data_IF_577849355672
#
_entry.id   IF_577849355672
#
_cell.length_a   1.000
_cell.length_b   1.000
_cell.length_c   1.000
_cell.angle_alpha   90.00
_cell.angle_beta   90.00
_cell.angle_gamma   90.00
#
_symmetry.space_group_name_H-M   'P 1'
#
loop_
_entity.id
_entity.type
_entity.pdbx_description
1 polymer ?
#
# COMPACT_ATOMS: atom_id res chain seq x y z
N UNK A 1 -7.58 28.91 22.20
CA UNK A 1 -7.74 28.09 23.19
C UNK A 1 -6.17 26.85 23.09
N UNK A 2 -5.90 27.18 24.27
CA UNK A 2 -4.61 26.39 24.30
C UNK A 2 -4.87 24.97 24.52
N UNK A 3 -4.49 24.66 23.26
CA UNK A 3 -4.27 23.12 22.51
C UNK A 3 -3.53 22.15 24.13
N UNK A 4 -3.60 21.55 24.76
CA UNK A 4 -3.36 20.48 25.90
C UNK A 4 -2.03 19.84 25.27
N UNK A 5 -0.84 20.33 25.63
CA UNK A 5 0.29 19.91 25.02
C UNK A 5 0.69 18.21 25.12
N UNK A 6 0.73 17.41 23.76
CA UNK A 6 0.58 16.57 23.66
C UNK A 6 1.94 15.62 23.61
N UNK A 7 2.12 14.78 24.26
CA UNK A 7 3.06 13.30 24.54
C UNK A 7 3.08 12.68 23.72
N UNK A 8 3.73 13.19 22.46
CA UNK A 8 3.71 12.64 21.33
C UNK A 8 4.83 11.23 21.77
N UNK A 9 4.37 10.14 21.65
CA UNK A 9 5.34 8.53 21.67
C UNK A 9 5.51 7.91 20.78
N UNK A 10 6.24 7.87 19.82
CA UNK A 10 6.51 7.21 18.51
C UNK A 10 7.10 6.18 19.03
N UNK A 11 7.19 5.26 19.75
CA UNK A 11 7.89 3.96 19.98
C UNK A 11 8.38 2.82 18.66
N UNK A 12 9.10 3.91 17.76
CA UNK A 12 9.80 2.72 17.19
C UNK A 12 10.91 2.38 17.79
N UNK A 13 11.30 1.02 18.11
CA UNK A 13 12.30 0.39 18.58
C UNK A 13 13.41 -0.34 17.94
N UNK A 14 13.92 1.17 17.48
CA UNK A 14 15.41 1.26 16.99
C UNK A 14 16.15 0.18 17.78
N UNK A 15 16.61 -0.78 17.45
CA UNK A 15 17.81 -1.41 17.74
C UNK A 15 19.07 -0.55 17.78
N UNK A 16 19.47 -0.13 19.19
CA UNK A 16 20.51 0.13 19.23
C UNK A 16 21.92 -1.09 19.41
N UNK A 17 22.87 -1.07 18.80
CA UNK A 17 24.14 -1.95 18.48
C UNK A 17 25.12 -1.35 19.56
N UNK A 18 24.85 -1.83 21.00
CA UNK A 18 25.86 -1.71 21.74
C UNK A 18 27.25 -2.86 21.24
N UNK A 19 28.16 -2.22 21.37
CA UNK A 19 29.35 -2.61 21.10
C UNK A 19 29.98 -3.09 22.62
N UNK A 20 29.61 -4.00 23.26
CA UNK A 20 30.23 -4.48 24.12
C UNK A 20 31.32 -4.81 23.95
N UNK A 21 32.63 -4.32 24.39
CA UNK A 21 34.20 -4.84 24.66
C UNK A 21 34.51 -5.02 26.02
N UNK A 22 34.59 -6.34 26.37
CA UNK A 22 34.77 -6.55 27.69
C UNK A 22 36.17 -5.98 28.33
N UNK A 23 36.55 -4.93 28.69
CA UNK A 23 37.94 -5.28 29.48
C UNK A 23 37.76 -4.74 31.49
N UNK A 24 38.77 -5.83 31.98
CA UNK A 24 38.47 -5.75 33.55
C UNK A 24 39.31 -4.89 34.16
N UNK A 25 38.71 -3.82 34.88
CA UNK A 25 40.31 -2.76 35.65
C UNK A 25 39.42 -2.01 36.38
N UNK A 26 39.13 -2.71 37.88
CA UNK A 26 38.95 -1.28 39.03
C UNK A 26 39.79 -0.26 38.91
N UNK A 27 39.44 0.70 38.77
CA UNK A 27 39.10 2.49 38.95
C UNK A 27 37.58 3.00 39.47
N UNK A 28 37.85 3.66 40.77
CA UNK A 28 37.02 4.88 40.90
C UNK A 28 36.66 5.82 39.63
N UNK A 29 35.85 5.26 38.83
CA UNK A 29 34.91 6.31 38.15
C UNK A 29 33.97 7.28 38.19
N UNK A 30 34.22 8.69 38.34
CA UNK A 30 32.98 9.40 38.44
C UNK A 30 32.71 8.91 36.94
N UNK A 31 31.30 8.57 36.86
CA UNK A 31 30.44 8.52 35.61
C UNK A 31 30.21 10.03 35.58
N UNK A 32 31.00 10.45 34.02
CA UNK A 32 30.51 11.60 33.37
C UNK A 32 29.02 11.04 32.80
N UNK A 33 28.48 12.05 32.52
CA UNK A 33 27.07 11.95 31.97
C UNK A 33 27.44 11.70 30.59
N UNK A 34 26.76 10.67 30.37
CA UNK A 34 27.07 10.13 28.59
C UNK A 34 26.22 11.26 27.72
N UNK A 35 26.89 11.72 26.99
CA UNK A 35 26.26 13.01 25.96
C UNK A 35 25.44 12.54 25.03
N UNK A 36 24.29 12.46 24.62
CA UNK A 36 23.33 11.73 23.83
C UNK A 36 23.29 12.59 22.91
N UNK A 37 23.25 12.44 21.55
CA UNK A 37 23.06 13.36 20.58
C UNK A 37 21.97 13.21 19.55
N UNK A 38 21.19 14.02 18.61
CA UNK A 38 20.42 13.77 17.77
C UNK A 38 20.41 14.75 16.45
N UNK A 39 21.08 13.75 15.41
CA UNK A 39 21.93 14.70 14.36
C UNK A 39 20.53 14.85 13.50
N UNK A 40 20.49 16.39 12.85
CA UNK A 40 19.83 16.92 12.17
C UNK A 40 20.23 17.55 10.95
N UNK A 41 19.63 17.03 9.72
CA UNK A 41 20.32 17.72 8.44
C UNK A 41 19.24 18.75 7.79
N UNK A 42 19.31 20.01 7.74
CA UNK A 42 19.16 20.83 6.89
C UNK A 42 19.28 20.87 5.85
N UNK A 43 18.16 20.55 4.30
CA UNK A 43 18.62 20.54 3.27
C UNK A 43 17.46 21.52 2.65
N UNK A 44 18.11 22.39 1.46
CA UNK A 44 17.58 23.19 0.42
C UNK A 44 18.44 22.91 -0.87
N UNK A 45 19.89 23.35 -0.75
CA UNK A 45 21.06 22.97 -0.78
C UNK A 45 22.02 22.94 -0.16
N UNK A 46 21.66 22.02 1.07
CA UNK A 46 22.24 21.37 2.57
C UNK A 46 23.06 23.24 3.03
N UNK A 47 21.94 23.61 4.03
CA UNK A 47 21.97 24.91 4.71
C UNK A 47 23.32 24.89 5.81
N UNK A 48 24.14 25.49 5.96
CA UNK A 48 25.10 25.46 6.74
C UNK A 48 25.09 26.68 7.72
N UNK A 49 25.11 26.98 8.90
CA UNK A 49 25.15 27.95 9.80
C UNK A 49 23.88 28.66 9.84
N UNK A 50 22.79 27.41 9.39
CA UNK A 50 21.13 28.14 9.71
C UNK A 50 21.05 27.34 11.25
N UNK A 51 20.16 27.89 12.33
CA UNK A 51 20.35 27.75 13.61
C UNK A 51 18.90 26.73 13.43
N UNK A 52 18.89 25.46 14.29
CA UNK A 52 17.98 24.11 14.26
C UNK A 52 17.81 23.38 15.51
N UNK A 53 16.78 23.74 15.92
CA UNK A 53 16.28 23.04 17.69
C UNK A 53 15.25 22.46 17.62
N UNK A 54 15.02 21.32 18.73
CA UNK A 54 13.74 20.71 18.60
C UNK A 54 12.62 21.24 19.79
N UNK A 55 11.72 21.67 18.76
CA UNK A 55 10.50 21.95 19.12
C UNK A 55 9.74 21.14 20.47
N UNK A 56 10.23 21.25 22.12
CA UNK A 56 9.79 20.50 22.77
C UNK A 56 8.14 20.59 23.13
N UNK A 57 7.77 21.83 23.03
CA UNK A 57 6.43 22.61 23.51
C UNK A 57 5.19 22.71 21.62
N UNK A 58 5.67 22.41 21.02
CA UNK A 58 4.99 22.45 20.06
C UNK A 58 4.80 23.72 19.78
N UNK A 59 5.59 25.11 19.82
CA UNK A 59 5.29 26.43 19.80
C UNK A 59 5.84 27.32 18.55
N UNK A 60 6.43 26.66 17.98
CA UNK A 60 7.44 26.29 16.51
C UNK A 60 8.38 27.27 17.31
N UNK A 61 8.60 28.25 17.91
CA UNK A 61 9.63 29.05 18.63
C UNK A 61 10.60 28.59 19.65
N UNK A 62 11.74 28.89 19.08
CA UNK A 62 13.22 28.43 19.92
C UNK A 62 12.89 29.00 21.21
N UNK A 63 13.05 28.02 22.31
CA UNK A 63 13.21 28.68 23.66
C UNK A 63 14.35 27.91 24.70
N UNK A 64 14.77 29.05 25.67
CA UNK A 64 15.55 28.63 25.90
C UNK A 64 16.51 27.35 26.47
N UNK A 65 15.10 26.31 26.96
CA UNK A 65 15.63 25.25 27.20
C UNK A 65 15.26 24.02 26.46
N UNK A 66 15.11 24.65 24.94
CA UNK A 66 15.26 23.13 23.57
C UNK A 66 16.62 23.04 23.43
N UNK A 67 17.00 21.63 23.34
CA UNK A 67 18.03 20.98 22.77
C UNK A 67 18.55 22.02 21.48
N UNK A 68 19.44 22.82 20.52
CA UNK A 68 19.50 23.86 19.64
C UNK A 68 21.22 23.47 19.23
N UNK A 69 21.59 23.43 17.93
CA UNK A 69 22.52 23.81 17.52
C UNK A 69 23.03 24.81 15.96
N UNK A 70 23.73 24.98 15.47
CA UNK A 70 24.22 25.87 14.50
C UNK A 70 24.56 24.60 13.14
N UNK A 71 23.39 24.35 11.84
CA UNK A 71 23.88 23.50 10.98
C UNK A 71 25.46 23.52 10.77
N UNK A 72 26.14 22.62 10.28
CA UNK A 72 27.94 22.69 10.02
C UNK A 72 27.59 22.63 8.56
N UNK A 73 28.83 21.97 8.02
CA UNK A 73 28.94 20.97 6.67
C UNK A 73 28.21 20.28 6.31
N UNK A 74 27.40 20.16 4.89
CA UNK A 74 26.00 19.40 4.45
C UNK A 74 25.07 19.28 5.60
N UNK A 75 24.85 20.71 5.78
CA UNK A 75 23.62 20.85 6.68
C UNK A 75 23.47 20.02 7.88
N UNK A 76 23.98 19.61 8.88
CA UNK A 76 24.36 18.64 9.88
C UNK A 76 24.58 19.61 11.20
N UNK A 77 23.20 19.58 12.24
CA UNK A 77 23.58 20.18 13.51
C UNK A 77 22.97 18.67 14.16
N UNK A 78 23.98 19.07 15.10
CA UNK A 78 24.26 17.92 16.37
C UNK A 78 23.58 18.65 17.56
N UNK A 79 22.69 17.93 17.91
CA UNK A 79 21.20 18.50 19.32
C UNK A 79 21.79 18.00 20.13
N UNK A 80 22.27 18.32 21.54
CA UNK A 80 22.28 17.83 22.94
C UNK A 80 20.87 17.80 23.43
N UNK A 81 20.67 16.27 23.07
CA UNK A 81 19.57 15.51 24.01
C UNK A 81 19.40 14.59 25.11
N UNK A 82 20.66 14.84 25.44
CA UNK A 82 20.94 14.24 27.22
C UNK A 82 19.21 14.21 27.99
N UNK A 83 19.01 15.57 28.36
CA UNK A 83 18.06 15.75 29.08
C UNK A 83 16.56 15.24 28.72
N UNK A 84 16.32 15.15 27.22
CA UNK A 84 15.08 14.67 26.56
C UNK A 84 15.07 13.23 26.49
N UNK A 85 13.48 12.70 27.08
CA UNK A 85 13.46 11.19 26.65
C UNK A 85 12.71 11.21 25.05
N UNK A 86 13.39 10.93 24.36
CA UNK A 86 12.59 10.20 23.20
C UNK A 86 12.53 11.52 22.06
N UNK A 87 13.97 11.82 21.58
CA UNK A 87 14.25 12.96 20.88
C UNK A 87 12.99 13.33 19.39
N UNK A 88 13.13 12.02 19.25
CA UNK A 88 12.22 11.72 18.01
C UNK A 88 10.49 12.46 18.01
N UNK A 89 9.93 11.96 18.97
CA UNK A 89 8.86 12.36 19.51
C UNK A 89 8.30 14.25 18.96
N UNK A 90 9.37 15.20 18.66
CA UNK A 90 9.10 16.42 18.71
C UNK A 90 9.38 16.98 17.37
N UNK A 91 8.89 17.30 17.09
CA UNK A 91 9.12 18.33 15.32
C UNK A 91 10.24 19.15 15.40
N UNK A 92 11.30 19.27 14.23
CA UNK A 92 12.48 19.79 14.55
C UNK A 92 12.38 21.07 13.72
N UNK A 93 12.70 22.15 13.85
CA UNK A 93 12.78 23.31 12.86
C UNK A 93 14.37 24.20 12.81
N UNK A 94 13.73 24.53 11.62
CA UNK A 94 15.36 25.48 11.13
C UNK A 94 15.09 26.61 10.28
N UNK A 95 15.84 27.82 11.37
CA UNK A 95 16.13 28.58 10.45
C UNK A 95 17.36 29.02 9.80
N UNK A 96 17.04 29.07 8.65
CA UNK A 96 17.49 30.06 7.61
C UNK A 96 17.79 31.52 7.79
N UNK A 97 19.27 32.08 8.13
CA UNK A 97 19.24 33.39 8.10
C UNK A 97 20.25 34.23 7.56
N UNK A 98 19.14 35.33 6.78
CA UNK A 98 19.80 35.99 6.14
C UNK A 98 21.12 36.85 6.05
N UNK A 99 21.97 36.98 4.81
CA UNK A 99 23.76 36.70 5.34
C UNK A 99 24.26 36.28 6.03
N UNK A 100 24.07 35.10 7.00
CA UNK A 100 24.56 34.63 7.87
C UNK A 100 24.48 32.79 7.02
N UNK A 101 23.36 31.97 6.82
CA UNK A 101 23.37 31.10 6.45
C UNK A 101 23.98 30.69 4.99
N UNK A 102 24.32 29.92 4.71
CA UNK A 102 24.85 29.38 3.03
C UNK A 102 24.27 28.61 2.84
N UNK A 103 23.73 28.16 1.72
CA UNK A 103 22.81 27.25 1.25
C UNK A 103 24.50 27.03 0.26
N UNK A 104 24.52 25.78 0.20
CA UNK A 104 25.80 24.67 -0.26
C UNK A 104 26.09 24.92 -2.14
N UNK A 105 24.91 24.68 -2.22
CA UNK A 105 24.71 25.28 -3.77
C UNK A 105 24.54 26.50 -4.68
N UNK A 106 23.72 27.34 -3.77
CA UNK A 106 23.55 29.05 -4.03
C UNK A 106 24.21 30.14 -3.16
N UNK A 107 24.76 29.80 -2.19
CA UNK A 107 25.48 30.39 -1.45
C UNK A 107 24.78 30.98 -0.13
N UNK A 108 25.48 32.47 0.08
CA UNK A 108 24.83 32.95 1.36
C UNK A 108 23.03 33.57 0.82
N UNK A 109 22.38 32.62 1.58
CA UNK A 109 20.79 33.46 1.74
C UNK A 109 20.65 34.95 1.34
N UNK A 110 19.60 35.38 0.92
CA UNK A 110 19.48 36.43 1.03
C UNK A 110 18.16 37.17 1.74
N UNK A 111 16.99 36.65 1.61
CA UNK A 111 16.02 36.14 2.80
C UNK A 111 15.92 35.05 3.77
N UNK A 112 15.82 35.38 4.72
CA UNK A 112 15.14 34.35 6.07
C UNK A 112 14.19 33.82 5.48
N UNK A 113 13.60 32.28 6.23
CA UNK A 113 12.80 31.40 6.05
C UNK A 113 12.61 30.80 7.30
N UNK A 114 11.97 29.31 7.34
CA UNK A 114 12.03 28.65 8.57
C UNK A 114 11.19 27.38 7.79
N UNK A 115 11.81 26.24 8.02
CA UNK A 115 11.60 25.24 7.92
C UNK A 115 11.57 24.50 8.97
N UNK A 116 10.59 23.27 8.95
CA UNK A 116 10.22 22.33 9.71
C UNK A 116 9.87 20.16 9.41
N UNK A 117 10.02 20.14 10.19
CA UNK A 117 9.96 18.52 9.69
C UNK A 117 8.62 18.18 10.84
N UNK A 118 8.22 16.94 10.41
CA UNK A 118 7.13 16.62 11.80
C UNK A 118 7.72 15.79 12.59
N UNK A 119 7.47 15.22 13.92
CA UNK A 119 7.84 14.25 14.46
C UNK A 119 8.51 12.28 13.83
N UNK A 120 9.58 12.23 14.38
CA UNK A 120 10.31 11.17 13.66
C UNK A 120 11.29 11.48 12.55
N UNK A 121 11.42 12.84 12.43
CA UNK A 121 11.94 13.04 10.75
C UNK A 121 13.24 13.77 11.60
N UNK A 122 14.50 13.26 10.63
CA UNK A 122 15.59 14.06 10.76
C UNK A 122 16.28 14.94 9.88
N UNK A 123 15.42 14.92 8.79
CA UNK A 123 15.54 15.60 7.33
C UNK A 123 14.63 16.89 7.61
N UNK A 124 15.10 18.03 7.38
CA UNK A 124 14.27 19.49 7.29
C UNK A 124 14.34 20.25 6.51
N UNK A 125 13.41 20.14 5.33
CA UNK A 125 13.93 20.34 3.51
C UNK A 125 12.39 21.27 3.57
N UNK A 126 12.29 22.54 2.38
CA UNK A 126 10.68 22.71 2.18
C UNK A 126 9.62 21.66 2.16
N UNK A 127 10.12 20.53 1.80
CA UNK A 127 8.90 19.79 1.53
C UNK A 127 8.33 18.84 2.93
N UNK A 128 9.29 18.71 3.77
CA UNK A 128 8.72 18.15 5.11
C UNK A 128 8.35 19.37 5.82
N UNK A 129 8.15 20.96 5.43
CA UNK A 129 7.69 21.41 5.94
C UNK A 129 5.98 21.65 5.49
N UNK A 130 6.21 21.31 4.31
CA UNK A 130 4.52 21.18 3.58
C UNK A 130 3.73 20.31 4.50
N UNK A 131 4.97 19.08 4.59
CA UNK A 131 3.83 17.81 5.26
C UNK A 131 3.57 18.22 6.16
N UNK A 132 4.35 18.91 7.53
CA UNK A 132 4.47 19.35 8.85
C UNK A 132 3.30 20.25 8.83
N UNK A 133 3.26 21.22 8.07
CA UNK A 133 1.97 22.42 7.96
C UNK A 133 0.97 21.07 8.11
N UNK A 134 0.33 20.66 6.64
CA UNK A 134 -0.63 19.52 6.61
C UNK A 134 -1.06 18.82 7.77
N UNK A 135 0.24 17.80 8.55
CA UNK A 135 -0.26 17.42 9.34
C UNK A 135 -0.73 17.83 10.73
N UNK A 136 0.06 18.90 11.51
CA UNK A 136 -0.57 19.47 12.22
C UNK A 136 -1.76 20.34 12.36
N UNK A 137 -2.01 21.06 10.81
CA UNK A 137 -3.60 21.34 10.69
C UNK A 137 -4.66 20.66 10.37
N UNK A 138 -4.17 19.05 10.01
CA UNK A 138 -5.37 17.98 10.42
C UNK A 138 -5.61 17.49 11.43
N UNK A 139 -4.44 18.18 12.93
CA UNK A 139 -4.96 17.37 14.39
C UNK A 139 -5.63 18.04 14.84
N UNK A 140 -6.60 16.99 15.82
CA UNK A 140 -7.47 17.89 17.04
C UNK A 140 -6.96 17.52 18.00
N UNK A 141 -5.64 16.97 18.30
CA UNK A 141 -5.51 16.63 19.83
C UNK A 141 -5.53 15.60 20.40
N UNK A 142 -6.36 14.79 19.76
CA UNK A 142 -6.97 13.07 20.66
C UNK A 142 -6.55 12.20 19.93
N UNK A 143 -5.56 12.15 18.90
CA UNK A 143 -4.92 10.90 17.88
C UNK A 143 -4.47 10.06 18.54
N UNK A 144 -4.68 8.34 18.59
CA UNK A 144 -3.92 7.78 18.78
C UNK A 144 -2.65 7.51 17.89
N UNK A 145 -1.91 6.65 18.10
CA UNK A 145 -0.53 6.80 17.28
C UNK A 145 -0.80 6.11 15.39
N UNK A 146 -1.51 5.11 15.84
CA UNK A 146 -1.86 4.66 14.72
C UNK A 146 -2.64 5.76 13.37
N UNK A 147 -3.27 6.78 14.21
CA UNK A 147 -4.26 7.73 13.96
C UNK A 147 -3.18 8.90 13.11
N UNK A 148 -2.15 9.29 13.90
CA UNK A 148 -0.98 10.35 13.68
C UNK A 148 -0.10 9.39 12.34
N UNK A 149 0.04 8.32 12.55
CA UNK A 149 0.84 7.92 11.30
C UNK A 149 -0.39 7.87 10.11
N UNK A 150 -1.18 7.53 10.09
CA UNK A 150 -1.94 7.61 8.95
C UNK A 150 -2.36 9.35 8.64
N UNK A 151 -2.53 9.90 9.25
CA UNK A 151 -2.58 11.60 9.08
C UNK A 151 -1.44 11.96 8.25
N UNK A 152 0.17 11.53 8.61
CA UNK A 152 1.28 11.71 8.33
C UNK A 152 1.35 11.33 6.94
N UNK A 153 0.97 9.94 6.72
CA UNK A 153 1.33 9.39 5.66
C UNK A 153 0.05 9.96 4.38
N UNK A 154 -0.93 10.47 4.86
CA UNK A 154 -1.84 11.06 4.40
C UNK A 154 -1.19 12.81 3.20
N UNK A 155 -0.25 13.41 4.64
CA UNK A 155 0.05 14.92 4.35
C UNK A 155 1.24 14.47 3.19
N UNK A 156 2.03 13.65 3.66
CA UNK A 156 3.15 12.81 2.39
C UNK A 156 2.49 12.73 1.21
N UNK A 157 1.16 11.82 0.79
CA UNK A 157 0.82 11.73 -0.30
C UNK A 157 0.05 12.98 -0.99
N UNK A 158 -0.41 13.59 -0.08
CA UNK A 158 -0.75 14.95 -1.00
C UNK A 158 -0.01 15.89 -1.38
N UNK A 159 1.21 16.34 -0.42
CA UNK A 159 2.48 16.79 -0.72
C UNK A 159 3.52 16.22 -1.67
N UNK A 160 2.87 14.74 -2.22
CA UNK A 160 3.64 14.12 -3.29
C UNK A 160 2.69 14.62 -4.58
N UNK A 161 1.79 14.59 -4.31
CA UNK A 161 0.55 14.20 -5.34
C UNK A 161 0.91 15.66 -6.25
N UNK A 162 0.66 16.43 -5.50
CA UNK A 162 0.59 18.66 -6.04
C UNK A 162 1.87 18.42 -7.29
N UNK A 163 2.91 17.82 -6.19
CA UNK A 163 4.37 18.62 -6.74
C UNK A 163 4.81 17.62 -7.92
N UNK A 164 3.88 16.40 -8.19
CA UNK A 164 3.84 15.41 -9.47
C UNK A 164 5.45 14.20 -8.75
N UNK A 165 5.73 14.37 -7.48
CA UNK A 165 7.07 13.72 -7.27
C UNK A 165 6.35 12.14 -6.60
N UNK A 166 7.63 11.45 -5.98
CA UNK A 166 7.68 10.04 -5.65
C UNK A 166 7.09 10.44 -3.92
N UNK A 167 6.21 9.91 -3.28
CA UNK A 167 5.79 9.83 -1.72
C UNK A 167 6.88 9.43 -1.17
N UNK A 168 8.34 8.82 -1.49
CA UNK A 168 9.03 8.53 -1.03
C UNK A 168 10.30 9.39 -0.72
N UNK A 169 10.30 10.44 -1.67
CA UNK A 169 10.93 11.38 -2.05
C UNK A 169 10.50 12.29 -1.31
N UNK A 170 9.95 12.59 -0.44
CA UNK A 170 9.20 14.12 0.06
C UNK A 170 9.85 14.38 1.43
N UNK A 171 10.23 13.27 2.26
CA UNK A 171 10.66 13.03 3.57
C UNK A 171 12.48 13.29 3.41
N UNK A 172 12.62 12.51 2.04
CA UNK A 172 14.50 12.00 1.69
C UNK A 172 14.91 12.96 2.07
N UNK A 173 16.70 12.81 1.77
CA UNK A 173 17.66 13.58 1.31
C UNK A 173 17.58 13.69 -0.05
N UNK A 174 17.20 14.29 -0.85
CA UNK A 174 16.82 14.28 -1.99
C UNK A 174 18.06 14.87 -2.81
N UNK A 175 19.17 15.22 -1.94
CA UNK A 175 20.63 15.44 -2.73
C UNK A 175 21.52 13.98 -3.07
N UNK A 176 21.42 13.45 -1.80
CA UNK A 176 22.10 12.13 -1.31
C UNK A 176 21.67 10.81 -2.63
N UNK A 177 20.22 10.88 -2.77
CA UNK A 177 19.97 10.07 -2.86
C UNK A 177 19.59 10.51 -4.73
N UNK A 178 20.02 12.08 -4.89
CA UNK A 178 19.95 12.41 -6.69
C UNK A 178 18.30 12.05 -7.39
N UNK A 179 17.52 12.44 -6.18
CA UNK A 179 15.89 12.62 -6.54
C UNK A 179 16.00 14.19 -6.84
N UNK A 180 16.12 14.32 -8.67
CA UNK A 180 16.29 15.67 -9.07
C UNK A 180 14.92 16.64 -9.38
N UNK A 181 13.55 15.85 -8.94
CA UNK A 181 12.32 16.30 -9.28
C UNK A 181 12.33 16.87 -7.89
N UNK A 182 12.16 15.84 -6.45
CA UNK A 182 12.39 16.48 -4.99
C UNK A 182 13.13 17.80 -5.05
N UNK A 183 14.47 17.93 -5.44
CA UNK A 183 14.93 18.63 -5.30
C UNK A 183 14.98 20.06 -6.25
N UNK A 184 14.57 20.11 -7.35
CA UNK A 184 14.12 21.18 -8.29
C UNK A 184 12.41 21.72 -7.31
N UNK A 185 11.60 21.12 -6.65
CA UNK A 185 10.61 21.17 -6.02
C UNK A 185 11.14 22.21 -4.65
N UNK A 186 12.20 21.59 -4.06
CA UNK A 186 12.71 21.83 -2.85
C UNK A 186 13.01 23.45 -3.06
N UNK A 187 13.89 23.48 -4.21
CA UNK A 187 14.34 25.16 -4.66
C UNK A 187 13.56 25.77 -5.30
N UNK A 188 12.65 25.42 -5.75
CA UNK A 188 11.29 26.17 -6.10
C UNK A 188 10.14 27.11 -5.14
N UNK A 189 10.40 26.35 -4.00
CA UNK A 189 9.32 26.46 -2.70
C UNK A 189 10.35 28.01 -2.07
N UNK A 190 11.65 27.33 -2.14
CA UNK A 190 12.23 28.85 -1.40
C UNK A 190 12.41 29.74 -2.17
N UNK A 191 12.48 29.49 -3.77
CA UNK A 191 12.81 30.77 -4.62
C UNK A 191 11.06 31.43 -4.86
N UNK A 192 10.45 31.00 -4.72
CA UNK A 192 9.03 31.63 -4.84
C UNK A 192 8.68 32.42 -3.27
N UNK A 193 9.48 32.65 -2.62
CA UNK A 193 9.36 32.82 -1.17
C UNK A 193 8.06 33.32 -0.37
N UNK A 194 7.58 31.93 -0.47
CA UNK A 194 6.24 31.42 0.08
C UNK A 194 6.26 30.88 1.66
N UNK A 195 7.67 30.10 2.18
CA UNK A 195 7.93 30.00 3.15
C UNK A 195 7.71 30.67 4.02
N UNK A 196 7.50 30.53 5.50
CA UNK A 196 7.79 31.16 6.69
C UNK A 196 8.38 31.78 6.80
N UNK A 197 8.66 33.57 6.74
CA UNK A 197 9.50 33.93 6.83
C UNK A 197 10.64 33.79 8.41
N UNK A 198 9.31 33.87 9.83
CA UNK A 198 9.89 33.31 10.95
C UNK A 198 9.02 32.64 11.63
N UNK A 199 9.60 32.14 12.97
CA UNK A 199 8.50 31.34 13.60
C UNK A 199 7.64 31.79 14.53
N UNK A 200 7.31 32.83 14.16
CA UNK A 200 5.68 33.32 14.53
C UNK A 200 4.48 33.47 13.71
N UNK A 201 5.32 33.34 12.53
CA UNK A 201 4.52 33.23 11.18
C UNK A 201 4.15 31.41 10.91
N UNK A 202 5.09 30.88 10.89
CA UNK A 202 5.27 29.35 11.14
C UNK A 202 4.21 28.70 12.39
N UNK A 203 4.46 29.38 13.06
CA UNK A 203 3.30 28.77 14.65
C UNK A 203 1.88 29.78 14.27
N UNK A 204 1.39 30.57 13.45
CA UNK A 204 0.65 31.21 12.87
C UNK A 204 -0.16 30.31 11.35
N UNK A 205 0.38 29.75 11.34
CA UNK A 205 0.55 29.02 9.98
C UNK A 205 -0.19 27.67 10.69
N UNK A 206 0.59 26.98 11.11
CA UNK A 206 0.19 25.66 12.18
C UNK A 206 -0.77 25.71 13.22
N UNK A 207 -1.15 26.49 13.50
CA UNK A 207 -2.68 26.81 14.46
C UNK A 207 -4.08 27.12 13.07
N UNK A 208 -3.55 27.53 12.23
CA UNK A 208 -4.91 27.93 10.39
C UNK A 208 -5.58 26.49 10.56
N UNK A 209 -6.40 26.78 10.25
CA UNK A 209 -7.60 25.25 9.72
C UNK A 209 -7.07 24.97 8.19
N UNK A 210 -6.73 23.87 7.60
CA UNK A 210 -6.24 23.88 6.51
C UNK A 210 -7.21 24.34 4.88
N UNK A 211 -8.31 24.11 5.38
CA UNK A 211 -9.17 24.40 4.78
C UNK A 211 -9.67 26.09 4.32
N UNK A 212 -8.74 26.77 5.25
CA UNK A 212 -8.78 27.99 5.03
C UNK A 212 -7.42 28.74 5.35
N UNK A 213 -6.44 28.16 4.94
CA UNK A 213 -5.05 28.80 5.45
C UNK A 213 -4.58 29.71 4.20
N UNK A 214 -4.38 30.89 4.17
CA UNK A 214 -3.91 31.54 3.03
C UNK A 214 -2.60 30.91 2.38
N UNK A 215 -1.55 30.21 3.31
CA UNK A 215 -0.32 29.57 2.83
C UNK A 215 -0.77 28.25 2.36
N UNK A 216 -1.43 27.53 2.46
CA UNK A 216 -2.11 26.31 1.66
C UNK A 216 -2.32 26.69 0.57
N UNK A 217 -3.74 28.12 0.25
CA UNK A 217 -4.04 27.85 -0.75
C UNK A 217 -2.37 28.04 -1.73
N UNK A 218 -1.42 29.21 -1.26
CA UNK A 218 -0.73 29.53 -2.13
C UNK A 218 0.48 28.14 -2.44
N UNK A 219 1.01 27.75 -1.96
CA UNK A 219 1.32 26.40 -1.63
C UNK A 219 0.63 25.43 -3.10
N UNK A 220 -0.52 25.49 -2.50
CA UNK A 220 -0.82 24.69 -3.29
C UNK A 220 -0.86 25.37 -5.33
N UNK A 221 -0.92 26.21 -5.56
CA UNK A 221 -0.84 27.42 -6.65
C UNK A 221 0.76 27.27 -7.26
N UNK A 222 1.10 27.49 -6.39
CA UNK A 222 2.62 27.44 -6.47
C UNK A 222 3.52 25.67 -6.99
N UNK A 223 2.45 24.63 -6.41
CA UNK A 223 2.89 23.10 -6.16
C UNK A 223 2.48 22.94 -7.86
N UNK A 224 1.34 23.42 -8.31
CA UNK A 224 0.72 23.29 -9.51
C UNK A 224 1.96 23.84 -10.46
N UNK A 225 2.83 25.07 -10.57
CA UNK A 225 3.23 25.43 -11.36
C UNK A 225 4.43 25.07 -11.40
N UNK A 226 5.29 24.56 -10.16
CA UNK A 226 6.05 23.10 -9.94
C UNK A 226 6.17 21.80 -10.80
N UNK A 227 5.07 21.45 -10.39
CA UNK A 227 4.51 20.45 -11.22
C UNK A 227 4.16 20.22 -12.66
N UNK A 228 3.22 20.98 -13.41
CA UNK A 228 3.78 21.07 -14.74
C UNK A 228 5.66 20.90 -15.22
N UNK A 229 6.17 21.52 -14.49
CA UNK A 229 7.56 22.03 -14.98
C UNK A 229 8.18 20.58 -15.13
N UNK A 230 8.18 20.01 -13.58
CA UNK A 230 8.16 18.31 -13.52
C UNK A 230 8.05 17.37 -14.72
N UNK A 231 6.79 17.56 -15.06
CA UNK A 231 5.65 16.71 -16.34
C UNK A 231 6.62 17.53 -17.49
N UNK A 232 6.78 18.93 -17.94
CA UNK A 232 7.56 18.80 -18.85
C UNK A 232 8.95 18.39 -18.59
N UNK A 233 9.79 18.09 -17.89
CA UNK A 233 11.23 17.23 -18.17
C UNK A 233 10.82 15.97 -18.08
N UNK A 234 9.82 15.55 -17.43
CA UNK A 234 9.62 13.78 -17.36
C UNK A 234 8.86 13.59 -18.92
N UNK A 235 7.86 14.40 -19.34
CA UNK A 235 7.04 13.87 -20.50
C UNK A 235 8.63 13.92 -21.40
N UNK A 236 9.58 14.58 -21.36
CA UNK A 236 10.94 15.25 -22.64
C UNK A 236 11.42 13.68 -23.02
N UNK A 237 11.01 13.09 -22.59
CA UNK A 237 12.21 11.52 -22.82
C UNK A 237 13.52 11.87 -22.58
N UNK A 238 13.95 12.63 -21.83
CA UNK A 238 15.35 13.47 -21.41
C UNK A 238 15.88 14.31 -22.66
N UNK A 239 15.47 15.47 -23.27
CA UNK A 239 15.49 16.42 -23.86
C UNK A 239 15.56 17.43 -23.28
N UNK A 240 15.02 17.45 -22.20
CA UNK A 240 14.87 18.53 -21.34
C UNK A 240 15.33 17.88 -19.83
N UNK A 241 15.80 18.85 -18.96
CA UNK A 241 16.86 18.70 -17.55
C UNK A 241 16.14 20.05 -16.84
N UNK A 242 15.72 19.95 -15.77
CA UNK A 242 15.85 20.93 -14.71
C UNK A 242 16.23 21.96 -14.86
N UNK A 243 17.46 21.64 -15.12
CA UNK A 243 18.31 23.37 -15.78
C UNK A 243 18.12 24.31 -16.78
N UNK A 244 17.62 23.06 -17.63
CA UNK A 244 16.76 23.70 -19.14
C UNK A 244 15.31 24.62 -19.08
N UNK A 245 14.67 23.91 -18.04
CA UNK A 245 13.18 24.24 -18.25
C UNK A 245 12.89 25.54 -17.63
N UNK A 246 14.02 25.70 -16.73
CA UNK A 246 13.90 27.23 -15.83
C UNK A 246 13.30 27.05 -14.07
N UNK A 247 13.03 28.40 -13.89
CA UNK A 247 12.20 28.36 -12.56
C UNK A 247 10.78 27.88 -12.57
N UNK A 248 9.59 27.33 -11.80
CA UNK A 248 8.45 27.57 -11.74
C UNK A 248 7.94 28.87 -12.12
N UNK A 249 8.41 29.98 -11.36
CA UNK A 249 7.67 31.30 -11.04
C UNK A 249 8.86 31.93 -11.82
N UNK A 250 8.40 32.94 -12.73
CA UNK A 250 9.25 34.00 -13.28
C UNK A 250 10.19 35.23 -12.49
N UNK A 251 9.22 35.34 -10.86
CA UNK A 251 9.52 36.22 -9.77
C UNK A 251 9.03 35.49 -8.44
N UNK A 252 9.07 35.90 -7.46
CA UNK A 252 8.66 36.21 -6.00
C UNK A 252 7.27 36.17 -6.18
N UNK A 253 6.27 35.83 -5.51
CA UNK A 253 5.27 36.09 -4.87
C UNK A 253 4.11 37.28 -4.54
N UNK A 254 3.71 37.57 -4.98
CA UNK A 254 3.25 38.88 -5.35
C UNK A 254 2.51 38.73 -3.49
N UNK A 255 2.22 40.73 -3.91
CA UNK A 255 1.73 40.91 -2.13
C UNK A 255 0.40 41.61 -2.50
N UNK A 256 -0.45 41.88 -3.58
CA UNK A 256 -1.68 42.47 -4.22
C UNK A 256 -2.70 41.33 -4.86
N UNK A 257 -3.92 41.38 -3.19
CA UNK A 257 -4.73 40.40 -3.43
C UNK A 257 -6.21 41.08 -3.39
N UNK A 258 -6.67 41.07 -4.50
CA UNK A 258 -7.78 41.88 -4.98
C UNK A 258 -8.99 41.79 -4.32
N UNK A 259 -9.27 40.32 -3.89
CA UNK A 259 -10.93 40.20 -3.39
C UNK A 259 -10.53 39.39 -2.19
N UNK A 260 -9.00 39.30 -1.48
CA UNK A 260 -8.79 38.91 -0.25
C UNK A 260 -9.28 37.17 0.10
N UNK A 261 -8.85 36.68 -0.62
CA UNK A 261 -8.87 35.45 -0.42
C UNK A 261 -7.82 34.56 -0.13
N UNK A 262 -6.91 35.23 0.28
CA UNK A 262 -5.47 35.32 0.61
C UNK A 262 -4.58 34.29 -0.76
N UNK A 263 -4.84 34.57 -1.70
CA UNK A 263 -3.77 34.44 -2.72
C UNK A 263 -3.75 35.33 -3.78
N UNK A 264 -2.29 35.91 -3.78
CA UNK A 264 -2.26 37.14 -4.79
C UNK A 264 -2.16 36.94 -6.37
N UNK A 265 -2.71 38.08 -6.52
CA UNK A 265 -3.17 38.45 -8.25
C UNK A 265 -2.28 37.27 -9.16
N UNK A 266 -1.31 37.65 -9.10
CA UNK A 266 -0.33 37.15 -9.53
C UNK A 266 -0.26 35.64 -10.00
N UNK A 267 -0.71 34.70 -8.91
CA UNK A 267 -1.06 33.55 -8.75
C UNK A 267 -2.57 32.86 -9.18
N UNK A 268 -3.44 34.01 -8.66
CA UNK A 268 -4.95 33.21 -8.46
C UNK A 268 -5.65 33.78 -9.74
N UNK A 269 -5.96 32.44 -10.27
CA UNK A 269 -6.68 32.39 -11.63
C UNK A 269 -8.11 33.14 -11.93
N UNK A 270 -8.18 33.50 -10.85
CA UNK A 270 -9.95 34.27 -10.65
C UNK A 270 -9.69 35.36 -9.39
N UNK A 271 -8.87 36.22 -9.88
CA UNK A 271 -8.25 37.91 -9.29
C UNK A 271 -9.47 37.93 -8.45
N UNK A 272 -10.46 38.23 -8.82
CA UNK A 272 -11.48 38.90 -8.11
C UNK A 272 -12.81 38.24 -7.67
N UNK A 273 -12.72 37.02 -7.81
CA UNK A 273 -14.01 36.18 -7.00
C UNK A 273 -13.18 35.51 -5.68
N UNK A 274 -13.58 35.49 -4.38
CA UNK A 274 -12.73 35.28 -3.45
C UNK A 274 -12.83 33.32 -3.10
N UNK A 275 -14.17 33.04 -3.82
CA UNK A 275 -14.43 32.01 -3.99
C UNK A 275 -13.51 30.55 -4.26
N UNK A 276 -12.80 30.90 -5.52
CA UNK A 276 -12.06 30.56 -6.80
C UNK A 276 -10.34 31.07 -6.75
N UNK A 277 -9.50 30.14 -6.36
CA UNK A 277 -8.09 30.89 -6.84
C UNK A 277 -7.24 30.21 -7.62
N UNK A 278 -7.96 28.85 -8.14
CA UNK A 278 -6.98 27.67 -8.78
C UNK A 278 -7.84 27.05 -9.89
N UNK A 279 -7.19 26.57 -10.66
CA UNK A 279 -7.73 26.46 -12.24
C UNK A 279 -7.03 25.13 -12.66
N UNK A 280 -6.64 23.86 -12.43
CA UNK A 280 -5.33 22.79 -12.53
C UNK A 280 -5.51 22.55 -13.72
N UNK A 281 -6.68 22.29 -14.31
CA UNK A 281 -6.79 21.55 -15.63
C UNK A 281 -7.09 23.05 -16.81
N UNK A 282 -7.37 23.85 -16.17
CA UNK A 282 -7.15 25.14 -17.56
C UNK A 282 -8.86 25.27 -18.27
N UNK A 283 -9.24 24.28 -17.77
CA UNK A 283 -10.96 24.54 -18.53
C UNK A 283 -11.83 25.38 -17.95
N UNK A 284 -11.64 26.50 -17.33
CA UNK A 284 -12.04 28.04 -16.84
C UNK A 284 -12.91 27.84 -15.50
N UNK A 285 -13.28 26.54 -14.80
CA UNK A 285 -14.02 26.63 -13.64
C UNK A 285 -12.85 26.52 -13.05
N UNK A 286 -13.07 26.51 -11.39
CA UNK A 286 -12.23 26.34 -10.43
C UNK A 286 -12.20 25.71 -9.65
N UNK A 287 -11.05 25.22 -9.35
CA UNK A 287 -11.08 23.98 -8.54
C UNK A 287 -11.39 23.77 -7.46
N UNK A 288 -12.07 24.55 -6.68
CA UNK A 288 -12.93 24.64 -5.53
C UNK A 288 -14.72 24.37 -5.72
N UNK A 289 -14.93 24.48 -7.30
CA UNK A 289 -16.50 24.62 -8.16
C UNK A 289 -16.30 23.22 -8.66
N UNK A 290 -15.10 23.02 -9.39
CA UNK A 290 -15.05 22.10 -10.10
C UNK A 290 -15.47 20.32 -9.38
N UNK A 291 -15.50 19.50 -10.44
CA UNK A 291 -15.69 17.96 -9.26
C UNK A 291 -14.41 16.93 -10.18
N UNK A 292 -13.71 17.81 -11.29
CA UNK A 292 -12.62 17.00 -11.97
C UNK A 292 -11.40 17.86 -12.30
N UNK A 293 -10.81 17.67 -11.05
CA UNK A 293 -9.81 19.28 -10.92
C UNK A 293 -8.72 19.12 -12.21
N UNK A 294 -8.62 18.00 -12.31
CA UNK A 294 -7.38 17.48 -13.41
C UNK A 294 -7.83 16.86 -15.04
N UNK A 295 -9.42 16.36 -14.65
CA UNK A 295 -9.99 16.28 -16.24
C UNK A 295 -9.91 14.93 -16.45
N UNK A 296 -9.35 14.29 -15.83
CA UNK A 296 -9.24 12.56 -16.23
C UNK A 296 -10.73 11.77 -16.35
N UNK A 297 -11.60 12.25 -15.92
CA UNK A 297 -12.61 11.48 -16.20
C UNK A 297 -13.71 11.08 -15.00
N UNK A 298 -12.17 10.68 -13.62
CA UNK A 298 -12.95 10.66 -12.12
C UNK A 298 -12.79 11.77 -11.60
N UNK A 299 -14.02 11.75 -10.79
CA UNK A 299 -14.26 13.12 -9.38
C UNK A 299 -13.15 12.72 -8.45
N UNK A 300 -12.80 14.18 -7.83
CA UNK A 300 -11.94 14.19 -7.15
C UNK A 300 -12.25 13.98 -5.58
N UNK A 301 -13.80 13.71 -5.23
CA UNK A 301 -14.27 12.96 -4.30
C UNK A 301 -14.14 11.45 -4.24
N UNK A 302 -13.53 10.84 -5.44
CA UNK A 302 -13.03 9.04 -5.58
C UNK A 302 -11.78 8.84 -5.63
N UNK A 303 -11.29 10.03 -6.66
CA UNK A 303 -9.78 9.83 -7.15
C UNK A 303 -8.94 10.36 -6.28
N UNK A 304 -7.61 9.51 -6.06
CA UNK A 304 -6.64 9.34 -5.11
C UNK A 304 -5.77 10.74 -5.40
N UNK A 305 -5.71 11.23 -6.84
CA UNK A 305 -4.65 11.75 -7.59
C UNK A 305 -4.99 12.81 -8.12
N UNK A 306 -6.07 13.64 -7.48
CA UNK A 306 -6.70 14.69 -8.33
C UNK A 306 -6.20 16.02 -8.72
N UNK A 307 -4.68 15.80 -9.30
CA UNK A 307 -4.07 16.73 -9.70
C UNK A 307 -3.01 15.97 -10.46
N UNK A 308 -3.54 14.92 -11.22
CA UNK A 308 -2.20 14.06 -11.99
C UNK A 308 -3.16 13.51 -12.69
N UNK A 309 -3.32 14.12 -14.12
CA UNK A 309 -3.89 13.65 -15.41
C UNK A 309 -4.11 12.03 -15.77
N UNK A 310 -2.90 11.60 -15.56
CA UNK A 310 -2.39 10.18 -16.05
C UNK A 310 -2.57 9.21 -14.57
N UNK A 311 -3.07 9.39 -13.58
CA UNK A 311 -3.52 8.44 -12.24
C UNK A 311 -4.66 8.76 -12.17
N UNK A 312 -5.45 7.44 -11.09
CA UNK A 312 -6.91 7.59 -10.74
C UNK A 312 -7.18 6.79 -9.49
N UNK A 313 -5.83 6.26 -8.97
CA UNK A 313 -5.80 6.07 -7.89
C UNK A 313 -5.89 4.68 -7.93
N UNK A 314 -5.82 3.96 -6.40
CA UNK A 314 -5.52 2.46 -6.73
C UNK A 314 -6.96 2.07 -5.42
N UNK A 315 -8.05 1.88 -5.80
CA UNK A 315 -9.17 0.90 -5.24
C UNK A 315 -9.58 0.22 -4.14
N UNK A 316 -8.68 -0.72 -4.51
CA UNK A 316 -8.96 -2.03 -3.31
C UNK A 316 -7.61 -2.12 -3.08
N UNK A 317 -6.32 -0.88 -3.24
CA UNK A 317 -5.01 -1.17 -2.34
C UNK A 317 -4.51 -2.27 -2.79
N UNK A 318 -3.85 -3.11 -3.89
CA UNK A 318 -3.77 -4.05 -4.59
C UNK A 318 -2.25 -3.26 -5.31
N UNK A 319 -1.70 -2.26 -4.99
CA UNK A 319 -0.96 -1.45 -5.28
C UNK A 319 -0.81 -1.01 -7.19
N UNK A 320 -1.66 -1.08 -7.70
CA UNK A 320 -1.75 -1.01 -9.18
C UNK A 320 -2.87 0.54 -9.48
N UNK A 321 -2.66 1.79 -10.29
CA UNK A 321 -3.67 2.52 -10.44
C UNK A 321 -4.52 2.40 -11.25
N UNK A 322 -5.63 1.99 -10.70
CA UNK A 322 -6.68 2.28 -11.76
C UNK A 322 -6.74 2.05 -12.94
N UNK A 323 -6.24 3.03 -14.00
CA UNK A 323 -6.18 2.95 -15.55
C UNK A 323 -5.31 1.79 -15.74
N UNK A 324 -4.13 0.94 -15.00
CA UNK A 324 -3.24 0.15 -15.31
C UNK A 324 -4.58 -1.08 -14.65
N UNK A 325 -5.14 -1.20 -14.12
CA UNK A 325 -5.25 -2.13 -13.02
C UNK A 325 -6.43 -3.43 -13.83
N UNK A 326 -6.61 -4.28 -14.05
CA UNK A 326 -7.55 -5.48 -14.50
C UNK A 326 -8.27 -5.49 -13.71
N UNK A 327 -8.46 -5.64 -12.13
CA UNK A 327 -9.40 -5.80 -11.40
C UNK A 327 -9.64 -5.07 -10.48
N UNK A 328 -9.69 -3.92 -10.86
CA UNK A 328 -9.87 -2.13 -9.87
C UNK A 328 -11.15 -2.58 -8.72
N UNK A 329 -11.54 -3.50 -8.79
CA UNK A 329 -12.00 -4.08 -7.56
C UNK A 329 -12.42 -4.93 -7.01
N UNK A 330 -11.10 -5.94 -6.68
CA UNK A 330 -10.83 -7.36 -5.56
C UNK A 330 -10.67 -7.00 -4.79
N UNK A 331 -10.93 -6.97 -3.35
CA UNK A 331 -10.60 -6.22 -1.68
C UNK A 331 -10.06 -7.16 -1.09
N UNK A 332 -10.06 -8.49 -2.36
CA UNK A 332 -8.77 -8.77 -1.28
C UNK A 332 -7.56 -9.71 -2.05
N UNK A 333 -7.39 -9.12 -3.41
CA UNK A 333 -6.25 -9.23 -4.48
C UNK A 333 -5.91 -10.81 -5.02
N UNK A 334 -7.07 -11.63 -5.00
CA UNK A 334 -7.33 -12.98 -5.37
C UNK A 334 -6.70 -13.03 -6.93
N UNK A 335 -7.86 -11.81 -7.30
CA UNK A 335 -7.57 -12.40 -9.60
C UNK A 335 -9.01 -12.27 -9.87
N UNK A 336 -10.20 -12.34 -9.06
CA UNK A 336 -11.68 -11.99 -9.09
C UNK A 336 -12.24 -10.64 -8.94
N UNK A 337 -13.14 -9.98 -9.78
CA UNK A 337 -13.65 -8.65 -8.60
C UNK A 337 -14.64 -9.16 -8.04
N UNK A 338 -15.46 -8.42 -7.19
CA UNK A 338 -16.00 -8.63 -5.66
C UNK A 338 -17.36 -8.73 -6.76
N UNK A 339 -17.59 -8.24 -7.41
CA UNK A 339 -19.13 -8.62 -8.49
C UNK A 339 -19.35 -9.60 -8.77
N UNK A 340 -17.82 -10.46 -9.01
CA UNK A 340 -17.84 -11.89 -9.88
C UNK A 340 -18.06 -12.81 -8.85
N UNK A 341 -17.04 -12.44 -7.70
CA UNK A 341 -16.26 -13.35 -6.43
C UNK A 341 -17.62 -13.47 -5.52
N UNK A 342 -17.73 -14.89 -5.16
CA UNK A 342 -18.59 -15.63 -4.00
C UNK A 342 -18.01 -14.85 -2.80
N UNK A 343 -16.61 -15.26 -2.80
CA UNK A 343 -16.33 -14.61 -1.41
C UNK A 343 -15.14 -13.28 -1.54
N UNK A 344 -15.61 -11.95 -1.56
CA UNK A 344 -14.70 -10.95 -1.86
C UNK A 344 -13.80 -10.65 -0.92
N UNK A 345 -13.23 -11.05 0.26
CA UNK A 345 -13.09 -10.92 1.80
C UNK A 345 -11.83 -11.96 1.79
N UNK A 346 -12.09 -13.47 0.71
CA UNK A 346 -11.26 -14.51 1.52
C UNK A 346 -10.66 -14.49 0.21
N UNK A 347 -9.24 -14.35 0.10
CA UNK A 347 -8.13 -14.31 -1.27
C UNK A 347 -8.12 -15.60 -1.14
N UNK A 348 -8.43 -16.85 -0.63
CA UNK A 348 -8.34 -18.35 -0.84
C UNK A 348 -9.66 -18.73 -1.74
N UNK A 349 -11.02 -18.13 -1.90
CA UNK A 349 -12.09 -18.64 -2.05
C UNK A 349 -12.61 -18.03 -3.21
N UNK A 350 -13.57 -18.10 -4.53
CA UNK A 350 -13.99 -17.58 -5.28
C UNK A 350 -15.35 -17.70 -5.88
N UNK A 351 -15.56 -19.09 -5.82
CA UNK A 351 -16.83 -19.86 -6.35
C UNK A 351 -17.59 -20.56 -5.21
N UNK A 352 -18.57 -20.66 -5.54
CA UNK A 352 -19.98 -21.29 -4.39
C UNK A 352 -20.75 -21.78 -5.31
N UNK A 353 -20.43 -22.73 -5.77
CA UNK A 353 -21.21 -23.64 -7.13
C UNK A 353 -23.02 -24.14 -6.76
N UNK A 354 -22.36 -24.69 -5.41
CA UNK A 354 -23.89 -24.88 -4.68
C UNK A 354 -24.68 -23.84 -3.92
N UNK A 355 -24.20 -22.90 -3.59
CA UNK A 355 -24.54 -21.57 -3.00
C UNK A 355 -24.82 -21.88 -1.45
N UNK A 356 -24.03 -22.97 -0.83
CA UNK A 356 -23.97 -23.31 0.54
C UNK A 356 -23.71 -22.40 1.26
N UNK A 357 -22.66 -21.49 0.87
CA UNK A 357 -21.54 -20.53 1.55
C UNK A 357 -20.48 -21.14 2.07
N UNK A 358 -19.75 -22.52 1.48
CA UNK A 358 -18.24 -22.92 1.56
C UNK A 358 -17.79 -22.44 0.23
N UNK A 359 -16.54 -22.22 0.29
CA UNK A 359 -15.91 -21.73 -0.96
C UNK A 359 -16.02 -23.50 -1.95
N UNK A 360 -15.74 -23.41 -2.98
CA UNK A 360 -15.37 -24.57 -3.89
C UNK A 360 -14.07 -25.57 -3.49
N UNK A 361 -13.31 -24.65 -3.36
CA UNK A 361 -11.87 -24.96 -3.26
C UNK A 361 -11.74 -25.57 -1.41
N UNK A 362 -12.24 -25.40 -0.67
CA UNK A 362 -12.75 -26.12 0.73
C UNK A 362 -13.54 -27.17 0.86
N UNK A 363 -14.43 -26.76 0.11
CA UNK A 363 -15.98 -28.03 -0.57
C UNK A 363 -15.39 -29.36 -0.68
N UNK A 364 -16.24 -30.44 -0.81
CA UNK A 364 -15.78 -31.52 -0.77
C UNK A 364 -16.79 -32.00 -1.83
N UNK A 365 -17.83 -31.17 -2.03
CA UNK A 365 -19.35 -31.89 -2.95
C UNK A 365 -19.58 -30.56 -3.55
N UNK A 366 -18.95 -29.86 -4.25
CA UNK A 366 -19.10 -28.61 -4.84
C UNK A 366 -20.45 -28.38 -5.41
N UNK A 367 -21.32 -28.87 -6.23
CA UNK A 367 -22.75 -29.11 -6.27
C UNK A 367 -24.12 -29.55 -5.93
N UNK A 368 -23.05 -29.99 -4.52
CA UNK A 368 -24.18 -30.77 -3.35
C UNK A 368 -24.77 -31.99 -3.87
N UNK A 369 -24.58 -32.65 -5.12
CA UNK A 369 -25.67 -33.64 -5.83
C UNK A 369 -25.42 -35.38 -5.07
N UNK A 370 -24.35 -35.22 -4.01
CA UNK A 370 -23.95 -36.08 -2.91
C UNK A 370 -22.74 -37.11 -3.40
N UNK A 371 -22.20 -36.87 -4.51
CA UNK A 371 -20.65 -37.03 -4.63
C UNK A 371 -19.48 -36.47 -4.78
N UNK A 372 -18.33 -37.01 -3.71
CA UNK A 372 -17.43 -35.87 -3.93
C UNK A 372 -16.87 -35.76 -4.94
N UNK A 373 -15.99 -34.34 -5.46
CA UNK A 373 -15.71 -34.16 -6.37
C UNK A 373 -14.76 -34.75 -6.75
N UNK A 374 -13.76 -35.60 -6.13
CA UNK A 374 -12.65 -36.37 -6.21
C UNK A 374 -12.87 -37.75 -7.11
N UNK A 375 -14.53 -37.99 -7.21
CA UNK A 375 -15.05 -38.91 -7.65
C UNK A 375 -15.75 -38.33 -8.81
N UNK A 376 -16.30 -37.51 -8.54
CA UNK A 376 -17.17 -36.67 -9.60
C UNK A 376 -16.49 -36.26 -10.85
N UNK A 377 -17.24 -36.66 -12.32
CA UNK A 377 -16.86 -36.22 -13.75
C UNK A 377 -17.19 -34.78 -13.62
N UNK A 378 -18.12 -34.32 -13.16
CA UNK A 378 -18.68 -32.98 -13.66
C UNK A 378 -19.09 -32.52 -11.97
N UNK A 379 -17.87 -32.15 -11.30
CA UNK A 379 -18.17 -31.21 -9.66
C UNK A 379 -18.36 -30.61 -9.70
N UNK A 380 -18.94 -29.14 -10.25
CA UNK A 380 -19.72 -27.96 -10.29
C UNK A 380 -20.95 -28.10 -11.33
N UNK A 381 -21.86 -29.46 -11.61
CA UNK A 381 -22.97 -29.48 -12.33
C UNK A 381 -23.76 -30.64 -11.77
N UNK A 382 -24.71 -30.36 -10.80
CA UNK A 382 -25.76 -30.94 -9.87
C UNK A 382 -27.03 -31.99 -10.66
N UNK A 383 -26.51 -31.66 -11.80
CA UNK A 383 -27.36 -33.19 -13.06
C UNK A 383 -26.66 -33.87 -13.39
N UNK A 384 -25.37 -34.37 -13.23
CA UNK A 384 -24.35 -35.17 -13.50
C UNK A 384 -23.43 -35.01 -12.97
N UNK A 385 -22.38 -36.86 -12.62
CA UNK A 385 -21.79 -37.18 -11.70
C UNK A 385 -20.89 -37.98 -12.45
N UNK A 386 -21.48 -38.46 -13.71
CA UNK A 386 -20.71 -39.36 -14.66
C UNK A 386 -21.09 -40.96 -14.07
N UNK A 387 -20.63 -41.34 -15.21
CA UNK A 387 -20.45 -43.12 -15.28
C UNK A 387 -19.45 -43.99 -15.51
N UNK A 388 -19.64 -44.62 -14.06
CA UNK A 388 -18.72 -45.01 -13.69
C UNK A 388 -17.90 -46.79 -13.60
N UNK A 389 -19.21 -47.65 -14.47
CA UNK A 389 -19.01 -48.85 -14.62
C UNK A 389 -19.15 -48.71 -15.93
N UNK A 390 -19.75 -47.45 -16.89
CA UNK A 390 -19.52 -47.49 -18.42
C UNK A 390 -20.84 -47.73 -19.09
N UNK A 391 -21.86 -48.26 -18.45
CA UNK A 391 -23.13 -48.74 -18.97
C UNK A 391 -23.70 -47.70 -19.94
N UNK A 392 -23.22 -46.60 -19.71
CA UNK A 392 -23.70 -45.55 -20.35
C UNK A 392 -25.27 -44.38 -19.68
N UNK A 393 -25.55 -44.91 -18.36
CA UNK A 393 -26.29 -44.32 -17.20
C UNK A 393 -25.36 -43.25 -16.15
N UNK A 394 -25.52 -42.16 -16.33
CA UNK A 394 -25.28 -40.89 -15.60
C UNK A 394 -25.40 -41.76 -13.39
N UNK A 395 -24.39 -42.02 -13.09
CA UNK A 395 -24.80 -42.47 -11.71
C UNK A 395 -25.68 -41.81 -11.01
N UNK A 396 -26.12 -40.70 -10.99
CA UNK A 396 -27.32 -39.71 -9.77
C UNK A 396 -28.57 -40.56 -10.82
N UNK A 397 -29.01 -41.48 -11.97
CA UNK A 397 -30.17 -41.43 -12.24
C UNK A 397 -29.38 -43.53 -12.20
N UNK A 398 -28.66 -43.78 -11.81
CA UNK A 398 -28.46 -45.48 -12.35
C UNK A 398 -28.99 -46.20 -10.83
N UNK A 399 -29.20 -47.49 -11.69
CA UNK A 399 -29.95 -48.14 -10.07
C UNK A 399 -29.04 -49.36 -9.64
N UNK A 400 -28.12 -49.69 -10.26
CA UNK A 400 -27.19 -50.29 -10.52
C UNK A 400 -25.34 -49.69 -10.61
N UNK A 401 -24.83 -48.61 -9.66
CA UNK A 401 -23.77 -48.23 -9.82
C UNK A 401 -22.25 -48.32 -10.13
N UNK A 402 -22.62 -50.04 -9.97
CA UNK A 402 -21.05 -50.55 -9.60
C UNK A 402 -21.62 -51.69 -10.22
N UNK A 403 -21.84 -51.97 -11.72
CA UNK A 403 -22.01 -53.05 -12.17
C UNK A 403 -20.94 -53.18 -13.33
N UNK A 404 -20.08 -53.75 -13.30
CA UNK A 404 -19.06 -53.80 -14.37
C UNK A 404 -19.51 -54.40 -15.68
N UNK A 405 -20.09 -55.82 -15.23
CA UNK A 405 -20.55 -56.40 -16.44
C UNK A 405 -21.77 -56.24 -17.21
N UNK A 406 -22.68 -55.24 -16.53
CA UNK A 406 -23.92 -54.80 -16.34
C UNK A 406 -24.69 -56.15 -16.77
N UNK A 407 -24.61 -56.97 -15.81
CA UNK A 407 -25.73 -58.04 -15.45
C UNK A 407 -26.74 -57.76 -14.80
N UNK A 408 -26.96 -56.76 -14.33
CA UNK A 408 -28.10 -56.35 -13.23
C UNK A 408 -27.77 -56.54 -11.52
N UNK A 409 -26.56 -57.14 -11.23
CA UNK A 409 -25.90 -57.36 -9.83
C UNK A 409 -24.91 -56.40 -9.85
N UNK A 410 -24.46 -55.74 -8.18
CA UNK A 410 -23.62 -54.87 -8.17
C UNK A 410 -22.64 -55.38 -7.49
N UNK A 411 -21.23 -55.14 -7.66
CA UNK A 411 -19.82 -55.76 -7.69
C UNK A 411 -19.80 -56.57 -6.43
N UNK A 412 -20.49 -55.84 -5.41
CA UNK A 412 -20.34 -56.12 -4.08
C UNK A 412 -21.54 -57.57 -3.94
N UNK A 413 -22.08 -57.64 -4.11
CA UNK A 413 -23.19 -59.01 -4.26
C UNK A 413 -23.00 -60.12 -5.60
N UNK A 414 -22.51 -59.78 -6.47
CA UNK A 414 -21.99 -60.59 -7.30
C UNK A 414 -21.03 -61.15 -7.22
N UNK A 415 -21.10 -62.06 -7.49
CA UNK A 415 -19.59 -63.61 -7.79
C UNK A 415 -18.70 -64.01 -8.32
N UNK A 416 -19.15 -63.22 -9.52
CA UNK A 416 -18.12 -63.46 -10.97
C UNK A 416 -18.49 -61.73 -11.73
N UNK A 417 -17.96 -60.42 -10.56
CA UNK A 417 -18.32 -59.46 -11.40
C UNK A 417 -17.86 -58.44 -12.54
N UNK A 418 -16.91 -59.78 -13.34
CA UNK A 418 -16.48 -59.22 -14.85
C UNK A 418 -17.02 -60.26 -16.04
N UNK A 419 -17.94 -61.44 -15.49
CA UNK A 419 -18.79 -62.51 -16.32
C UNK A 419 -20.33 -62.06 -16.53
N UNK A 420 -20.65 -61.61 -17.72
CA UNK A 420 -22.27 -60.86 -17.32
C UNK A 420 -23.13 -61.83 -17.48
N UNK A 421 -22.49 -63.36 -17.51
CA UNK A 421 -23.56 -64.38 -17.65
C UNK A 421 -23.61 -65.44 -16.18
N UNK A 422 -22.82 -65.01 -15.42
CA UNK A 422 -22.97 -65.66 -13.61
C UNK A 422 -22.97 -64.37 -12.46
N UNK A 423 -23.64 -64.55 -11.71
CA UNK A 423 -23.85 -63.37 -10.82
C UNK A 423 -23.83 -64.22 -9.25
N UNK A 424 -23.96 -65.65 -9.23
CA UNK A 424 -24.34 -66.80 -8.36
C UNK A 424 -23.25 -67.65 -8.08
N UNK A 425 -22.48 -68.04 -7.05
CA UNK A 425 -21.76 -69.51 -6.79
C UNK A 425 -22.33 -69.71 -5.37
N UNK A 426 -23.13 -70.17 -5.66
CA UNK A 426 -24.30 -71.19 -4.62
C UNK A 426 -23.62 -72.05 -3.51
N UNK A 427 -22.30 -72.73 -4.05
CA UNK A 427 -21.45 -73.95 -3.24
C UNK A 427 -20.61 -73.12 -3.19
N UNK A 428 -20.18 -71.86 -3.19
CA UNK A 428 -18.74 -71.53 -3.26
C UNK A 428 -17.05 -72.46 -4.23
N UNK A 429 -17.14 -73.14 -5.05
CA UNK A 429 -16.58 -74.15 -6.06
C UNK A 429 -15.89 -73.19 -6.73
N UNK A 430 -15.93 -71.79 -6.81
CA UNK A 430 -15.76 -70.83 -8.46
C UNK A 430 -16.06 -71.36 -9.65
N UNK A 431 -17.07 -72.23 -9.95
CA UNK A 431 -17.97 -72.03 -11.25
C UNK A 431 -18.73 -71.49 -10.74
N UNK A 432 -20.15 -70.45 -12.01
CA UNK A 432 -21.34 -69.47 -11.39
C UNK A 432 -22.28 -70.90 -11.38
N UNK A 433 -23.02 -70.72 -10.87
CA UNK A 433 -24.35 -71.24 -10.98
C UNK A 433 -25.44 -71.48 -12.11
N UNK A 434 -24.81 -70.95 -13.04
CA UNK A 434 -25.85 -71.12 -14.68
C UNK A 434 -24.59 -72.02 -15.61
N UNK A 435 -23.28 -71.69 -15.31
CA UNK A 435 -22.54 -73.02 -15.51
C UNK A 435 -22.30 -74.15 -15.02
N UNK A 436 -22.27 -74.88 -13.61
CA UNK A 436 -22.67 -75.46 -12.86
C UNK A 436 -23.46 -76.46 -13.26
N UNK A 437 -23.22 -77.92 -13.23
CA UNK A 437 -23.82 -79.20 -13.44
C UNK A 437 -24.18 -79.50 -12.15
N UNK A 438 -24.03 -79.19 -11.05
CA UNK A 438 -24.01 -78.96 -9.47
C UNK A 438 -24.42 -78.11 -8.80
N UNK A 439 -25.23 -76.84 -8.92
CA UNK A 439 -24.77 -75.36 -8.21
C UNK A 439 -25.11 -75.85 -6.75
N UNK A 440 -25.90 -76.76 -6.41
CA UNK A 440 -25.63 -76.95 -4.52
C UNK A 440 -24.49 -78.11 -4.05
N UNK A 441 -24.20 -78.44 -4.77
CA UNK A 441 -22.99 -79.62 -4.56
C UNK A 441 -22.11 -79.22 -3.56
N UNK A 442 -21.19 -79.91 -3.25
CA UNK A 442 -20.00 -79.71 -2.37
C UNK A 442 -19.13 -79.49 -2.98
N UNK A 443 -18.31 -78.40 -2.20
CA UNK A 443 -17.26 -77.37 -2.83
C UNK A 443 -15.89 -78.62 -3.45
N UNK A 444 -15.47 -78.76 -4.97
CA UNK A 444 -14.27 -79.42 -5.15
C UNK A 444 -15.14 -80.80 -6.05
N UNK A 445 -16.28 -81.22 -5.79
CA UNK A 445 -16.33 -82.17 -6.71
C UNK A 445 -16.16 -81.97 -8.37
N UNK A 446 -15.47 -81.76 -9.18
CA UNK A 446 -15.53 -81.66 -10.55
C UNK A 446 -15.37 -83.19 -11.13
N UNK A 447 -16.38 -83.48 -11.54
CA UNK A 447 -16.46 -84.78 -12.04
C UNK A 447 -15.15 -85.56 -13.28
N UNK A 448 -14.41 -85.74 -12.47
CA UNK A 448 -13.47 -86.27 -13.48
C UNK A 448 -14.06 -87.68 -14.34
N UNK A 449 -14.28 -87.45 -15.73
CA UNK A 449 -15.27 -88.04 -16.57
C UNK A 449 -13.61 -88.77 -16.90
N UNK A 450 -13.91 -90.69 -16.37
CA UNK A 450 -12.88 -91.36 -16.67
C UNK A 450 -13.39 -92.65 -17.79
N UNK A 451 -14.26 -91.95 -18.61
CA UNK A 451 -14.84 -92.73 -19.46
C UNK A 451 -14.32 -93.04 -20.60
N UNK A 452 -12.88 -92.77 -20.84
CA UNK A 452 -12.06 -93.13 -22.05
C UNK A 452 -10.99 -93.81 -22.03
N UNK A 453 -10.65 -94.66 -21.16
CA UNK A 453 -9.10 -95.18 -20.77
C UNK A 453 -9.97 -96.51 -21.53
N UNK A 454 -9.13 -97.07 -22.84
CA UNK A 454 -9.62 -98.52 -22.82
C UNK A 454 -8.09 -99.01 -23.24
N UNK A 455 -8.48 -100.39 -22.34
CA UNK A 455 -7.17 -101.32 -21.69
C UNK A 455 -6.78 -102.63 -23.03
N UNK A 456 -5.80 -101.87 -23.86
CA UNK A 456 -5.41 -103.11 -24.61
C UNK A 456 -4.17 -102.61 -25.43
N UNK A 457 -2.94 -102.57 -24.83
CA UNK A 457 -1.51 -103.23 -25.91
C UNK A 457 -0.47 -102.99 -24.74
N UNK A 458 0.14 -105.08 -24.70
CA UNK A 458 1.31 -105.29 -24.31
C UNK A 458 2.68 -104.70 -24.34
N UNK A 459 3.64 -104.72 -23.00
CA UNK A 459 4.85 -104.66 -22.94
C UNK A 459 6.09 -104.72 -24.65
N UNK A 460 7.02 -103.65 -24.59
CA UNK A 460 8.17 -104.06 -25.13
C UNK A 460 8.67 -103.13 -24.14
#
# INVERSE_FOLDING_TARGET
MKKNQIAIALGLSGSLVLVGCEDSGGASGQTTPQLSTYSITAIDGYLRNAEVWLDLNRNSTKDPDEPSAMSGAGGIAELDVTDVTNPQDYPVIVRAIAGQTEDEDQGLITTNYVMSAPPGEDKVTPLSTLVNVLLEQSLTGSETPAELEQKKQQALTNVAQQLGIDSDDVLGDFIADNQTAAAYAAENLVLSQILPEDSSELASILEQDSSNSPFVKVVQVVNAEINKKIDQVESSGGSMDFATVGDALDAPVGVTDSDNDGVPDDLDKFPNDSAEYADFDGDGTGDVADTDDDNDGINDDTDLYPYQDDRAGDFDNDGVDLLDDQFPNDSDNDGYQNDVDAFPQDPSEHADSDGDGTGDIADLDDDNDGVNDVDDQYPNDNTQAGDFDNDGIDYLNDQHPNDTDNDGYENDVDAFPEDPTEHADSDNDGIGDSADETPNGEPGTGVWDTSNWDSGATFQ
#
